data_IF_659800484363
#
_entry.id   IF_659800484363
#
_cell.length_a   1.000
_cell.length_b   1.000
_cell.length_c   1.000
_cell.angle_alpha   90.00
_cell.angle_beta   90.00
_cell.angle_gamma   90.00
#
_symmetry.space_group_name_H-M   'P 1'
#
loop_
_entity.id
_entity.type
_entity.pdbx_description
1 polymer ?
#
# COMPACT_ATOMS: atom_id res chain seq x y z
N UNK A 1 1.64 2.58 3.56
CA UNK A 1 2.36 3.38 5.12
C UNK A 1 3.82 1.54 5.08
N UNK A 2 4.69 2.05 5.12
CA UNK A 2 6.29 1.08 4.79
C UNK A 2 5.76 0.18 5.91
N UNK A 3 6.34 -1.26 6.15
CA UNK A 3 6.84 -1.90 4.73
C UNK A 3 5.25 -2.41 4.10
N UNK A 4 5.49 -2.09 2.65
CA UNK A 4 4.47 -2.84 1.66
C UNK A 4 4.68 -3.31 0.64
N UNK A 5 4.01 -4.35 -0.19
CA UNK A 5 4.45 -4.58 -1.37
C UNK A 5 4.43 -3.62 -2.35
N UNK A 6 3.52 -3.24 -2.48
CA UNK A 6 3.34 -2.40 -3.87
C UNK A 6 4.84 -1.70 -4.24
N UNK A 7 5.56 -0.87 -2.84
CA UNK A 7 6.98 -0.29 -2.80
C UNK A 7 7.94 -0.87 -3.76
N UNK A 8 7.56 -2.46 -3.14
CA UNK A 8 8.66 -3.70 -3.73
C UNK A 8 8.52 -4.27 -4.77
N UNK A 9 7.57 -4.08 -6.05
CA UNK A 9 6.82 -4.31 -7.01
C UNK A 9 7.29 -3.14 -7.69
N UNK A 10 7.03 -1.76 -7.18
CA UNK A 10 7.82 -0.45 -8.43
C UNK A 10 8.87 -0.94 -8.31
N UNK A 11 9.76 -0.54 -7.13
CA UNK A 11 11.45 -1.08 -7.57
C UNK A 11 11.65 -1.91 -8.37
N UNK A 12 11.30 -3.23 -8.41
CA UNK A 12 11.62 -4.27 -8.99
C UNK A 12 10.99 -3.77 -10.81
N UNK A 13 10.13 -2.91 -11.00
CA UNK A 13 9.61 -2.76 -12.22
C UNK A 13 10.22 -1.62 -12.44
N UNK A 14 11.33 -0.88 -12.00
CA UNK A 14 11.73 0.67 -12.04
C UNK A 14 13.28 0.25 -11.77
N UNK A 15 14.04 -0.28 -11.07
CA UNK A 15 15.10 -0.37 -10.94
C UNK A 15 15.36 0.64 -9.25
N UNK A 16 14.40 1.59 -8.45
CA UNK A 16 14.91 2.05 -7.37
C UNK A 16 14.96 1.21 -6.01
N UNK A 17 15.29 2.01 -5.36
CA UNK A 17 15.89 1.73 -4.28
C UNK A 17 14.48 1.40 -3.38
N UNK A 18 14.28 0.09 -3.08
CA UNK A 18 13.39 -0.09 -1.85
C UNK A 18 13.07 0.28 -0.57
N UNK A 19 14.25 1.00 -0.29
CA UNK A 19 14.69 1.58 0.92
C UNK A 19 14.18 3.47 1.22
N UNK A 20 14.55 3.76 -0.16
CA UNK A 20 13.84 4.96 -0.20
C UNK A 20 12.76 5.14 -0.84
N UNK A 21 11.64 4.23 -1.10
CA UNK A 21 10.73 4.55 -1.22
C UNK A 21 10.01 4.08 0.14
N UNK A 22 10.29 3.14 0.96
CA UNK A 22 9.73 3.24 2.01
C UNK A 22 9.78 4.48 2.85
N UNK A 23 10.77 4.75 3.02
CA UNK A 23 11.14 6.28 3.46
C UNK A 23 10.43 7.51 3.14
N UNK A 24 10.08 7.67 1.22
CA UNK A 24 9.25 8.99 0.90
C UNK A 24 7.76 7.84 1.34
N UNK A 25 7.63 7.03 1.54
CA UNK A 25 5.97 6.76 1.66
C UNK A 25 5.75 6.99 3.23
N UNK A 26 6.57 7.34 4.39
CA UNK A 26 6.02 7.38 5.81
C UNK A 26 5.52 8.97 5.65
N UNK A 27 5.55 10.11 5.45
CA UNK A 27 5.09 11.02 5.39
C UNK A 27 3.25 11.61 4.43
N UNK A 28 3.72 10.47 3.12
CA UNK A 28 2.51 10.57 2.88
C UNK A 28 1.15 9.45 3.43
N UNK A 29 2.09 8.74 3.98
CA UNK A 29 0.94 7.67 5.48
C UNK A 29 0.53 8.27 6.00
N UNK A 30 1.42 8.94 6.87
CA UNK A 30 0.90 10.37 8.09
C UNK A 30 -0.13 10.87 7.93
N UNK A 31 0.20 11.57 6.71
CA UNK A 31 -1.09 12.29 6.40
C UNK A 31 -2.28 12.15 6.10
N UNK A 32 -2.31 10.77 5.43
CA UNK A 32 -3.42 10.15 4.80
C UNK A 32 -3.76 9.33 6.06
N UNK A 33 -3.48 8.84 7.04
CA UNK A 33 -3.43 8.97 8.73
C UNK A 33 -4.77 9.79 9.30
N UNK A 34 -3.80 10.87 8.92
CA UNK A 34 -4.49 12.27 10.17
C UNK A 34 -5.57 12.54 9.10
N UNK A 35 -5.77 12.54 7.97
CA UNK A 35 -6.95 13.13 7.13
C UNK A 35 -8.31 11.92 7.70
N UNK A 36 -7.64 10.81 7.91
CA UNK A 36 -8.56 10.26 7.71
C UNK A 36 -9.29 9.90 9.34
N UNK A 37 -8.12 10.30 10.34
CA UNK A 37 -8.59 10.30 12.02
C UNK A 37 -9.72 11.49 11.86
N UNK A 38 -9.40 12.61 11.52
CA UNK A 38 -10.02 13.80 11.52
C UNK A 38 -11.59 13.80 10.35
N UNK A 39 -11.46 13.00 9.24
CA UNK A 39 -13.23 12.48 8.92
C UNK A 39 -13.30 11.81 10.14
N UNK A 40 -13.25 10.63 10.64
CA UNK A 40 -13.66 9.91 11.76
C UNK A 40 -14.06 10.45 12.91
N UNK A 41 -12.83 11.64 13.53
CA UNK A 41 -13.58 12.25 14.62
C UNK A 41 -14.89 12.98 14.47
N UNK A 42 -14.80 14.03 12.76
CA UNK A 42 -15.97 14.68 12.76
C UNK A 42 -17.56 13.67 12.55
N UNK A 43 -17.67 12.51 12.22
CA UNK A 43 -18.19 11.66 12.00
C UNK A 43 -18.86 11.32 12.87
N UNK A 44 -18.09 10.88 14.09
CA UNK A 44 -18.38 10.52 15.34
C UNK A 44 -19.19 11.38 15.93
N UNK A 45 -18.60 12.65 16.60
CA UNK A 45 -18.75 13.90 16.67
C UNK A 45 -20.38 14.18 16.47
N UNK A 46 -20.87 14.00 15.14
CA UNK A 46 -21.87 14.47 14.70
C UNK A 46 -22.97 13.58 14.89
N UNK A 47 -22.54 12.14 14.71
CA UNK A 47 -23.62 11.21 14.50
C UNK A 47 -23.74 9.83 15.75
N UNK A 48 -22.84 10.63 17.17
CA UNK A 48 -22.53 10.45 18.19
C UNK A 48 -22.12 8.76 18.13
N UNK A 49 -21.64 8.21 19.26
CA UNK A 49 -20.70 6.93 19.37
C UNK A 49 -21.54 5.72 20.23
N UNK A 50 -21.75 4.75 19.78
CA UNK A 50 -21.66 3.44 20.65
C UNK A 50 -21.07 3.64 21.76
N UNK A 51 -21.60 4.77 22.86
CA UNK A 51 -20.91 4.58 24.17
C UNK A 51 -20.50 3.48 24.91
N UNK A 52 -22.07 2.65 24.81
CA UNK A 52 -21.80 0.57 25.41
C UNK A 52 -20.81 -0.07 25.36
N UNK A 53 -20.90 0.06 23.87
CA UNK A 53 -19.68 -0.85 23.34
C UNK A 53 -18.32 -0.26 23.81
N UNK A 54 -17.99 1.10 23.61
CA UNK A 54 -16.96 1.47 23.36
C UNK A 54 -16.35 1.23 24.99
N UNK A 55 -17.22 1.14 26.33
CA UNK A 55 -16.94 1.44 27.23
C UNK A 55 -16.92 -0.09 28.13
N UNK A 56 -18.07 -1.01 27.38
CA UNK A 56 -17.18 -2.64 27.50
C UNK A 56 -15.42 -2.64 27.10
N UNK A 57 -15.37 -2.44 26.26
CA UNK A 57 -14.25 -3.08 26.09
C UNK A 57 -12.87 -2.11 26.60
N UNK A 58 -13.09 -0.76 26.62
CA UNK A 58 -12.16 -0.34 27.61
C UNK A 58 -12.12 -0.89 28.71
N UNK A 59 -13.40 -0.78 29.11
CA UNK A 59 -13.29 -1.95 30.78
C UNK A 59 -12.64 -3.15 30.55
N UNK A 60 -12.54 -3.72 29.52
CA UNK A 60 -12.05 -5.05 29.62
C UNK A 60 -10.38 -4.78 29.48
N UNK A 61 -9.99 -3.54 28.52
CA UNK A 61 -8.41 -3.36 28.40
C UNK A 61 -8.20 -3.01 29.63
N UNK A 62 -8.75 -1.94 30.78
CA UNK A 62 -8.20 -1.42 31.79
C UNK A 62 -8.22 -2.55 32.55
N UNK A 63 -9.07 -3.79 32.77
CA UNK A 63 -8.92 -4.69 33.61
C UNK A 63 -7.50 -5.78 33.29
N UNK A 64 -7.36 -5.48 31.93
CA UNK A 64 -5.97 -5.63 31.64
C UNK A 64 -4.52 -5.15 32.43
N UNK A 65 -4.77 -4.21 32.26
CA UNK A 65 -3.61 -2.91 32.54
C UNK A 65 -2.97 -3.28 31.13
N UNK A 66 -2.40 -1.55 30.93
CA UNK A 66 -1.43 -0.91 30.08
C UNK A 66 -0.67 -1.86 29.81
N UNK A 67 0.49 -2.32 30.83
CA UNK A 67 2.01 -2.59 31.22
C UNK A 67 1.53 -4.18 30.80
N UNK A 68 0.67 -4.88 30.95
CA UNK A 68 0.63 -6.10 30.70
C UNK A 68 -0.01 -6.72 29.24
N UNK A 69 -0.89 -5.95 28.46
CA UNK A 69 -1.41 -5.64 27.33
C UNK A 69 0.49 -5.25 26.55
N UNK A 70 0.80 -4.28 27.09
CA UNK A 70 2.43 -3.57 26.03
C UNK A 70 3.30 -5.43 26.24
N UNK A 71 3.53 -5.81 27.52
CA UNK A 71 3.91 -7.18 27.71
C UNK A 71 3.96 -8.19 26.94
N UNK A 72 2.40 -8.66 26.64
CA UNK A 72 2.37 -9.22 25.77
C UNK A 72 2.22 -9.13 24.06
N UNK A 73 2.55 -7.72 24.10
CA UNK A 73 2.81 -7.47 22.75
C UNK A 73 3.83 -7.21 21.83
N UNK A 74 5.08 -7.16 22.78
CA UNK A 74 6.34 -6.40 22.54
C UNK A 74 6.74 -6.98 21.80
N UNK A 75 6.94 -8.52 21.65
CA UNK A 75 7.42 -9.20 20.73
C UNK A 75 7.12 -9.39 19.13
N UNK A 76 5.39 -8.95 19.37
CA UNK A 76 4.95 -8.87 18.04
C UNK A 76 4.84 -7.76 17.68
N UNK A 77 5.43 -6.49 18.25
CA UNK A 77 5.65 -5.06 17.75
C UNK A 77 7.13 -4.63 17.82
N UNK A 78 7.81 -5.84 17.75
CA UNK A 78 9.15 -5.84 17.51
C UNK A 78 9.43 -6.46 15.99
N UNK A 79 8.71 -7.43 15.16
CA UNK A 79 9.04 -7.51 14.14
C UNK A 79 8.98 -6.00 12.92
N UNK A 80 8.01 -5.81 12.97
CA UNK A 80 8.09 -4.34 11.84
C UNK A 80 9.60 -3.57 12.34
N UNK A 81 9.73 -3.18 13.96
CA UNK A 81 10.80 -2.74 13.78
C UNK A 81 12.31 -3.42 13.39
N UNK A 82 12.02 -4.59 13.33
CA UNK A 82 13.54 -5.22 13.25
C UNK A 82 13.59 -5.29 11.74
N UNK A 83 12.53 -5.70 11.04
CA UNK A 83 12.42 -5.21 9.56
C UNK A 83 12.70 -3.79 8.99
N UNK A 84 12.33 -2.66 9.40
CA UNK A 84 12.57 -1.32 8.94
C UNK A 84 14.06 -1.23 9.51
N UNK A 85 14.39 -1.24 10.74
CA UNK A 85 15.92 -1.10 10.94
C UNK A 85 16.80 -1.80 10.50
N UNK A 86 16.48 -3.24 10.20
CA UNK A 86 17.54 -3.86 9.19
C UNK A 86 17.65 -3.15 7.49
N UNK A 87 16.77 -2.72 7.58
CA UNK A 87 16.81 -2.00 5.91
C UNK A 87 17.36 -0.67 6.10
N UNK A 88 16.74 0.39 7.27
CA UNK A 88 17.18 1.66 7.04
C UNK A 88 18.73 1.71 7.85
N UNK A 89 18.74 0.84 8.38
CA UNK A 89 20.45 0.91 8.72
C UNK A 89 21.32 0.51 7.82
N UNK A 90 20.88 -0.11 6.32
CA UNK A 90 21.69 -0.69 5.88
C UNK A 90 22.65 -2.34 6.21
N UNK A 91 22.26 -3.19 6.85
CA UNK A 91 22.43 -3.79 7.80
C UNK A 91 22.09 -5.30 6.79
N UNK A 92 20.93 -5.41 6.13
CA UNK A 92 19.96 -5.90 5.65
C UNK A 92 19.37 -5.36 3.99
N UNK A 93 19.32 -6.05 3.29
CA UNK A 93 18.37 -5.80 1.91
C UNK A 93 17.21 -6.28 2.37
N UNK A 94 15.89 -5.28 1.71
CA UNK A 94 14.42 -5.93 1.92
C UNK A 94 14.13 -7.44 2.06
N UNK A 95 14.85 -8.27 1.14
CA UNK A 95 14.70 -9.66 1.03
C UNK A 95 15.54 -10.49 2.27
N UNK A 96 16.77 -10.02 2.29
CA UNK A 96 17.32 -10.62 3.59
C UNK A 96 16.97 -10.29 5.52
N UNK A 97 16.05 -8.80 5.12
CA UNK A 97 15.35 -9.18 6.17
C UNK A 97 13.93 -9.34 6.44
N UNK A 98 13.51 -9.80 4.76
CA UNK A 98 11.92 -10.51 5.39
C UNK A 98 12.48 -12.10 5.79
N UNK A 99 13.73 -12.30 5.42
CA UNK A 99 14.18 -13.88 5.76
C UNK A 99 14.05 -13.74 7.20
N UNK A 100 14.68 -12.69 8.11
CA UNK A 100 14.97 -12.55 9.19
C UNK A 100 13.83 -12.43 9.78
N UNK A 101 12.25 -11.55 9.28
CA UNK A 101 11.25 -11.73 9.83
C UNK A 101 11.00 -12.88 10.25
N UNK A 102 10.64 -14.01 8.68
CA UNK A 102 10.06 -15.25 8.83
C UNK A 102 10.81 -15.82 10.08
N UNK A 103 12.41 -15.75 9.98
CA UNK A 103 12.81 -16.96 11.54
C UNK A 103 12.06 -16.07 12.81
N UNK A 104 12.19 -15.03 12.76
CA UNK A 104 11.92 -14.20 14.04
C UNK A 104 10.36 -14.49 14.19
N UNK A 105 9.87 -14.43 13.43
CA UNK A 105 8.11 -14.92 13.82
C UNK A 105 7.84 -16.14 13.91
N UNK A 106 8.48 -17.17 13.49
CA UNK A 106 8.53 -18.75 13.61
C UNK A 106 8.94 -18.82 15.24
N UNK A 107 10.38 -17.92 15.42
CA UNK A 107 10.68 -18.06 17.18
C UNK A 107 9.82 -17.89 17.95
N UNK A 108 9.37 -16.59 17.87
CA UNK A 108 8.23 -15.77 18.99
C UNK A 108 6.90 -16.63 18.85
N UNK A 109 6.54 -17.21 17.91
CA UNK A 109 5.31 -18.50 17.43
C UNK A 109 5.26 -19.31 18.15
N UNK A 110 7.20 -19.77 18.32
CA UNK A 110 6.81 -21.65 18.45
C UNK A 110 7.28 -21.47 20.49
N UNK A 111 8.08 -20.46 20.69
CA UNK A 111 8.63 -20.39 22.18
C UNK A 111 8.37 -19.43 22.51
N UNK A 112 7.84 -18.20 22.77
CA UNK A 112 7.24 -17.48 23.29
C UNK A 112 5.46 -17.58 23.83
N UNK A 113 5.11 -17.37 22.56
CA UNK A 113 3.61 -17.43 21.94
C UNK A 113 3.16 -18.52 22.21
N UNK A 114 3.86 -19.94 22.33
CA UNK A 114 3.70 -21.62 21.59
C UNK A 114 2.26 -21.33 21.51
N UNK A 115 2.05 -20.51 20.16
CA UNK A 115 0.62 -20.46 19.40
C UNK A 115 0.81 -21.43 18.25
N UNK A 116 1.83 -22.17 18.05
CA UNK A 116 1.46 -22.87 16.47
C UNK A 116 2.94 -24.07 17.33
N UNK A 117 2.56 -25.29 16.93
CA UNK A 117 3.44 -26.54 16.85
C UNK A 117 3.82 -26.79 15.90
N UNK A 118 5.31 -27.27 15.80
CA UNK A 118 5.98 -27.49 14.92
C UNK A 118 5.68 -28.78 13.65
N UNK A 119 4.69 -29.19 13.53
CA UNK A 119 3.94 -29.98 12.78
C UNK A 119 3.44 -29.20 11.82
N UNK A 120 2.67 -27.78 12.24
CA UNK A 120 2.07 -27.20 11.75
C UNK A 120 2.90 -25.98 10.93
N UNK A 121 3.83 -26.19 11.00
CA UNK A 121 4.60 -25.33 10.12
C UNK A 121 4.78 -25.92 8.44
N UNK A 122 4.50 -27.06 8.30
CA UNK A 122 4.63 -27.54 7.26
C UNK A 122 3.06 -27.35 6.05
N UNK A 123 1.98 -27.48 7.14
CA UNK A 123 0.85 -26.61 6.71
C UNK A 123 0.81 -24.86 5.81
N UNK A 124 1.14 -24.44 7.37
CA UNK A 124 1.91 -22.62 6.90
C UNK A 124 2.19 -22.31 5.82
N UNK A 125 3.69 -23.47 5.75
CA UNK A 125 4.28 -23.06 4.15
C UNK A 125 3.52 -23.49 2.88
N UNK A 126 2.98 -24.70 2.92
CA UNK A 126 2.06 -24.99 1.62
C UNK A 126 0.91 -23.92 1.70
N UNK A 127 -0.04 -23.52 2.79
CA UNK A 127 -0.82 -22.12 2.82
C UNK A 127 -0.06 -21.29 2.22
N UNK A 128 1.33 -20.41 2.54
CA UNK A 128 2.05 -19.16 1.82
C UNK A 128 2.25 -19.61 0.86
N UNK A 129 2.51 -20.86 0.41
CA UNK A 129 2.97 -21.09 -1.38
C UNK A 129 1.52 -21.05 -2.07
N UNK A 130 0.33 -21.45 -1.26
CA UNK A 130 -0.73 -21.23 -2.38
C UNK A 130 -1.10 -19.64 -2.72
N UNK A 131 -0.81 -18.93 -1.21
CA UNK A 131 -1.33 -17.35 -1.81
C UNK A 131 -0.01 -16.89 -2.61
N UNK A 132 0.82 -16.94 -2.57
CA UNK A 132 1.87 -16.16 -3.47
C UNK A 132 2.37 -16.77 -4.98
N UNK A 133 2.45 -18.17 -4.92
CA UNK A 133 2.34 -18.56 -6.12
C UNK A 133 1.43 -17.74 -7.43
N UNK A 134 0.02 -17.48 -7.22
CA UNK A 134 -0.07 -16.43 -8.41
C UNK A 134 0.29 -15.16 -8.02
N UNK A 135 0.88 -15.22 -7.75
CA UNK A 135 1.87 -13.57 -7.64
C UNK A 135 3.11 -13.60 -8.25
N UNK A 136 3.60 -14.84 -8.15
CA UNK A 136 4.85 -15.44 -8.82
C UNK A 136 3.98 -15.29 -10.52
N UNK A 137 3.03 -15.65 -10.77
CA UNK A 137 2.89 -16.17 -11.94
C UNK A 137 2.62 -14.81 -12.96
N UNK A 138 1.86 -14.36 -12.10
CA UNK A 138 1.50 -12.65 -12.73
C UNK A 138 2.95 -11.91 -13.10
N UNK A 139 3.91 -11.91 -11.65
CA UNK A 139 5.31 -11.14 -11.98
C UNK A 139 5.60 -11.50 -13.36
N UNK A 140 5.89 -13.28 -13.44
CA UNK A 140 6.63 -13.54 -14.73
C UNK A 140 5.80 -13.49 -15.81
N UNK A 141 4.44 -12.91 -16.37
CA UNK A 141 3.80 -13.03 -17.20
C UNK A 141 3.87 -11.17 -17.45
N UNK A 142 3.67 -10.53 -16.58
CA UNK A 142 3.90 -8.82 -16.57
C UNK A 142 5.69 -8.61 -16.46
N UNK A 143 6.51 -9.40 -16.17
CA UNK A 143 7.78 -9.06 -16.77
C UNK A 143 7.90 -9.02 -18.33
N UNK A 144 7.23 -10.37 -18.81
CA UNK A 144 7.66 -10.59 -19.86
C UNK A 144 6.79 -9.89 -21.09
N UNK A 145 5.72 -9.21 -20.39
CA UNK A 145 4.58 -8.57 -21.35
C UNK A 145 5.50 -6.93 -21.56
N UNK A 146 5.74 -6.29 -20.50
CA UNK A 146 6.73 -5.27 -20.34
C UNK A 146 8.05 -5.13 -21.29
N UNK A 147 8.57 -6.26 -21.53
CA UNK A 147 9.57 -6.62 -22.20
C UNK A 147 8.76 -6.02 -23.65
N UNK A 148 7.92 -7.24 -24.00
CA UNK A 148 7.85 -6.69 -25.46
C UNK A 148 7.09 -5.57 -25.64
N UNK A 149 6.30 -4.38 -24.43
CA UNK A 149 5.90 -3.38 -24.93
C UNK A 149 7.02 -2.47 -25.07
N UNK A 150 8.18 -3.02 -24.27
CA UNK A 150 9.82 -1.74 -24.08
C UNK A 150 10.54 -2.43 -25.82
N UNK A 151 10.52 -3.27 -26.08
CA UNK A 151 11.00 -3.51 -27.47
C UNK A 151 10.17 -3.12 -28.55
N UNK A 152 8.71 -2.88 -28.47
CA UNK A 152 7.79 -2.28 -29.48
C UNK A 152 8.01 -0.52 -29.32
N UNK A 153 8.81 -0.34 -28.46
CA UNK A 153 9.05 1.28 -28.22
C UNK A 153 7.59 2.06 -28.12
N UNK A 154 6.43 0.50 -26.77
CA UNK A 154 5.35 1.58 -27.18
C UNK A 154 5.22 3.18 -26.22
N UNK A 155 6.41 2.60 -24.75
CA UNK A 155 6.33 3.69 -24.03
C UNK A 155 6.43 5.10 -24.20
N UNK A 156 7.94 4.75 -25.78
CA UNK A 156 8.01 6.20 -26.55
C UNK A 156 7.34 6.79 -27.17
N UNK A 157 6.48 6.29 -28.02
CA UNK A 157 5.66 6.60 -28.79
C UNK A 157 4.43 6.75 -27.92
N UNK A 158 3.82 6.08 -26.70
CA UNK A 158 2.92 6.93 -25.97
C UNK A 158 3.57 8.45 -25.61
N UNK A 159 4.46 8.33 -24.89
CA UNK A 159 5.40 9.48 -24.32
C UNK A 159 5.29 10.67 -25.56
N UNK A 160 5.87 10.65 -26.79
CA UNK A 160 5.62 11.22 -27.75
C UNK A 160 4.55 11.98 -27.92
N UNK A 161 3.52 10.98 -28.16
CA UNK A 161 1.88 10.95 -28.25
C UNK A 161 1.30 11.95 -27.35
N UNK A 162 1.54 11.92 -26.07
CA UNK A 162 1.37 12.93 -24.84
C UNK A 162 1.73 14.26 -24.78
N UNK A 163 2.76 14.35 -25.36
CA UNK A 163 3.83 15.38 -25.48
C UNK A 163 3.44 16.24 -26.15
N UNK A 164 3.13 15.94 -27.39
CA UNK A 164 2.32 16.48 -28.46
C UNK A 164 0.73 17.14 -28.23
N UNK A 165 0.46 16.36 -27.70
CA UNK A 165 -0.96 16.70 -26.55
C UNK A 165 -1.33 17.69 -25.91
N UNK A 166 -0.60 17.20 -24.71
CA UNK A 166 -0.11 17.29 -23.64
C UNK A 166 0.77 18.72 -22.98
N UNK A 167 0.71 19.99 -23.41
CA UNK A 167 1.42 20.75 -22.95
C UNK A 167 2.04 21.51 -21.84
N UNK A 168 0.90 21.16 -21.03
CA UNK A 168 0.89 21.45 -19.28
C UNK A 168 1.10 20.49 -18.54
N UNK A 169 1.91 20.73 -17.77
CA UNK A 169 2.53 19.34 -16.72
C UNK A 169 1.17 19.22 -15.81
N UNK A 170 0.50 20.19 -15.46
CA UNK A 170 -0.55 19.89 -14.32
C UNK A 170 -1.42 19.05 -15.01
N UNK A 171 -2.00 19.00 -16.24
CA UNK A 171 -2.92 18.68 -17.13
C UNK A 171 -2.52 17.12 -17.25
N UNK A 172 -1.11 16.91 -18.23
CA UNK A 172 -0.84 15.79 -17.72
C UNK A 172 -0.62 14.96 -16.43
N UNK A 173 -0.38 15.59 -15.33
CA UNK A 173 -0.54 14.96 -14.10
C UNK A 173 -1.67 14.33 -13.92
N UNK A 174 -2.66 15.28 -14.39
CA UNK A 174 -3.96 14.85 -13.53
C UNK A 174 -4.68 13.83 -14.43
N UNK A 175 -4.59 13.39 -15.65
CA UNK A 175 -5.05 12.78 -16.56
C UNK A 175 -4.10 11.24 -16.32
N UNK A 176 -2.89 11.21 -16.12
CA UNK A 176 -1.91 9.94 -15.10
C UNK A 176 -2.91 9.83 -14.05
N UNK A 177 -3.60 10.61 -13.45
CA UNK A 177 -3.95 10.61 -11.90
C UNK A 177 -5.23 9.80 -11.79
N UNK A 178 -6.18 10.36 -13.38
CA UNK A 178 -7.35 9.67 -13.68
C UNK A 178 -7.30 8.14 -14.36
N UNK A 179 -6.55 7.77 -15.06
CA UNK A 179 -6.17 6.70 -15.71
C UNK A 179 -5.72 5.82 -14.50
N UNK A 180 -4.74 6.11 -13.53
CA UNK A 180 -4.23 5.05 -12.95
C UNK A 180 -5.77 4.93 -11.49
N UNK A 181 -6.52 5.94 -11.27
CA UNK A 181 -7.63 5.64 -10.55
C UNK A 181 -8.46 4.51 -11.15
N UNK A 182 -8.79 4.82 -12.39
CA UNK A 182 -10.00 3.61 -13.54
C UNK A 182 -8.83 2.74 -12.71
N UNK A 183 -7.93 2.37 -13.96
CA UNK A 183 -7.20 1.08 -13.32
C UNK A 183 -7.28 0.53 -12.39
N UNK A 184 -6.94 1.12 -11.00
CA UNK A 184 -6.87 1.04 -9.38
C UNK A 184 -8.47 0.59 -9.16
N UNK A 185 -9.17 1.29 -10.03
CA UNK A 185 -11.10 0.69 -9.76
C UNK A 185 -11.20 -0.82 -10.36
N UNK A 186 -10.41 -1.27 -11.45
CA UNK A 186 -10.59 -2.36 -12.04
C UNK A 186 -9.57 -3.89 -11.61
N UNK A 187 -8.68 -3.59 -11.14
CA UNK A 187 -7.76 -4.71 -10.86
C UNK A 187 -6.57 -4.37 -9.95
N UNK A 188 -5.84 -5.05 -9.45
CA UNK A 188 -5.25 -5.41 -8.62
C UNK A 188 -3.90 -4.56 -8.55
N UNK A 189 -3.15 -3.57 -7.82
CA UNK A 189 -2.03 -2.91 -7.03
C UNK A 189 -0.97 -3.39 -7.89
N UNK A 190 -0.76 -4.60 -7.65
CA UNK A 190 0.75 -5.36 -8.09
C UNK A 190 0.65 -6.07 -9.58
N UNK A 191 -0.61 -6.46 -10.19
CA UNK A 191 -0.39 -5.92 -12.02
C UNK A 191 -0.28 -5.03 -12.33
N UNK A 192 -0.81 -4.19 -12.24
CA UNK A 192 -1.20 -2.44 -12.51
C UNK A 192 0.09 -1.60 -12.32
N UNK A 193 1.23 -1.73 -10.85
CA UNK A 193 1.99 -1.56 -11.11
C UNK A 193 3.47 -2.16 -12.22
N UNK A 194 3.37 -3.09 -12.33
CA UNK A 194 4.37 -4.04 -13.58
C UNK A 194 4.22 -3.61 -14.57
N UNK A 195 2.75 -3.41 -14.97
CA UNK A 195 2.55 -3.19 -16.04
C UNK A 195 2.53 -1.07 -16.44
N UNK A 196 2.21 -0.77 -15.43
CA UNK A 196 1.77 0.89 -15.73
C UNK A 196 3.01 1.80 -15.49
N UNK A 197 4.49 0.99 -14.75
CA UNK A 197 5.22 1.80 -14.64
C UNK A 197 6.49 1.56 -15.02
N UNK A 198 6.67 0.66 -16.15
CA UNK A 198 7.81 0.83 -17.10
C UNK A 198 7.38 2.03 -18.42
N UNK A 199 5.76 1.47 -18.08
CA UNK A 199 5.16 3.13 -19.74
C UNK A 199 4.92 4.53 -19.15
N UNK A 200 5.05 4.47 -17.82
CA UNK A 200 4.23 5.62 -17.37
C UNK A 200 5.58 6.48 -16.97
N UNK A 201 6.99 5.90 -16.23
CA UNK A 201 7.83 6.47 -15.73
C UNK A 201 8.73 6.98 -16.41
N UNK A 202 8.95 6.74 -18.03
CA UNK A 202 9.73 7.97 -18.70
C UNK A 202 8.89 9.20 -19.31
N UNK A 203 7.46 8.79 -18.73
CA UNK A 203 6.94 10.19 -19.35
C UNK A 203 7.11 11.65 -18.05
N UNK A 204 7.04 10.72 -16.74
CA UNK A 204 6.74 12.01 -15.62
C UNK A 204 8.20 12.06 -15.36
N UNK A 205 9.35 11.36 -15.77
CA UNK A 205 10.32 11.69 -15.81
C UNK A 205 11.17 12.88 -16.79
N UNK A 206 9.90 12.93 -18.34
CA UNK A 206 10.18 13.85 -18.91
C UNK A 206 10.11 15.17 -18.66
N UNK A 207 8.87 14.80 -18.03
CA UNK A 207 8.23 16.60 -17.00
C UNK A 207 9.17 17.04 -15.99
N UNK A 208 10.02 16.15 -15.34
CA UNK A 208 10.63 16.65 -14.58
C UNK A 208 10.53 16.14 -12.53
N UNK A 209 9.47 15.28 -13.26
CA UNK A 209 9.21 14.13 -12.12
C UNK A 209 10.22 13.48 -11.16
N UNK A 210 10.67 13.06 -9.79
CA UNK A 210 11.28 12.28 -9.47
C UNK A 210 10.37 11.04 -9.63
N UNK A 211 11.63 9.82 -9.70
CA UNK A 211 10.90 8.60 -9.86
C UNK A 211 10.04 8.20 -8.43
N UNK A 212 10.97 7.98 -7.46
CA UNK A 212 10.18 7.99 -6.32
C UNK A 212 9.13 8.56 -5.61
N UNK A 213 9.19 10.18 -5.92
CA UNK A 213 7.86 10.85 -5.68
C UNK A 213 6.50 10.76 -6.68
N UNK A 214 6.59 9.57 -8.24
CA UNK A 214 6.21 9.24 -8.93
C UNK A 214 5.75 8.09 -8.42
N UNK A 215 6.32 6.51 -7.97
CA UNK A 215 6.06 5.95 -7.55
C UNK A 215 5.21 5.66 -5.61
N UNK A 216 5.38 6.76 -5.08
CA UNK A 216 4.62 7.05 -3.81
C UNK A 216 3.44 7.90 -4.50
N UNK A 217 2.96 8.64 -5.43
CA UNK A 217 2.13 9.01 -5.75
C UNK A 217 1.22 7.83 -6.85
N UNK A 218 1.65 7.46 -7.59
CA UNK A 218 1.17 6.04 -8.28
C UNK A 218 0.33 4.62 -7.35
N UNK A 219 1.28 4.32 -6.00
CA UNK A 219 0.65 3.40 -5.56
C UNK A 219 -0.27 3.95 -4.00
N UNK A 220 -0.12 5.06 -3.98
CA UNK A 220 -1.65 5.94 -3.36
C UNK A 220 -2.77 5.95 -3.95
N UNK A 221 -2.56 6.10 -5.21
CA UNK A 221 -3.57 6.72 -6.31
C UNK A 221 -4.12 5.08 -6.50
N UNK A 222 -3.53 4.00 -6.88
CA UNK A 222 -3.78 2.87 -7.27
C UNK A 222 -4.90 2.14 -5.55
N UNK A 223 -4.53 2.62 -4.45
CA UNK A 223 -4.74 2.21 -3.00
C UNK A 223 -6.60 2.73 -3.17
N UNK A 224 -6.32 4.11 -3.58
CA UNK A 224 -7.84 4.99 -3.76
C UNK A 224 -8.60 4.08 -4.55
N UNK A 225 -7.84 3.67 -5.60
CA UNK A 225 -9.02 2.77 -6.39
C UNK A 225 -9.49 1.56 -6.27
N UNK A 226 -8.74 1.00 -4.97
CA UNK A 226 -8.78 -0.18 -3.91
C UNK A 226 -10.57 -0.62 -3.48
N UNK A 227 -10.46 0.98 -2.89
CA UNK A 227 -11.62 1.63 -1.48
C UNK A 227 -12.86 2.69 -2.92
N UNK A 228 -12.99 2.06 -4.31
CA UNK A 228 -13.69 3.03 -4.95
C UNK A 228 -14.49 1.93 -5.92
N UNK A 229 -15.75 2.44 -5.64
CA UNK A 229 -16.43 1.52 -7.19
C UNK A 229 -15.81 1.78 -8.78
N UNK A 230 -16.15 0.74 -9.43
CA UNK A 230 -17.29 -0.46 -10.03
C UNK A 230 -16.74 -1.62 -9.17
N UNK A 231 -15.47 -1.83 -9.12
CA UNK A 231 -14.77 -3.33 -8.34
C UNK A 231 -14.63 -3.39 -6.81
N UNK A 232 -13.68 -2.23 -6.14
CA UNK A 232 -13.33 -1.85 -5.63
C UNK A 232 -12.58 -2.94 -4.36
N UNK A 233 -11.71 -4.09 -4.62
CA UNK A 233 -11.32 -5.10 -4.10
C UNK A 233 -11.57 -5.07 -2.45
N UNK A 234 -10.91 -3.92 -1.72
CA UNK A 234 -11.61 -3.85 -0.12
C UNK A 234 -13.09 -3.77 -0.09
N UNK A 235 -13.75 -3.49 -0.72
CA UNK A 235 -15.01 -3.52 -0.72
C UNK A 235 -16.14 -4.80 -0.53
N UNK A 236 -15.30 -5.65 -1.51
CA UNK A 236 -15.90 -6.89 -1.31
C UNK A 236 -15.31 -7.63 -0.28
N UNK A 237 -14.06 -7.56 -0.21
CA UNK A 237 -13.64 -8.00 1.36
C UNK A 237 -14.78 -7.32 2.87
N UNK A 238 -15.40 -6.42 2.80
CA UNK A 238 -15.56 -5.39 3.75
C UNK A 238 -16.77 -6.30 3.57
N UNK A 239 -17.82 -6.19 2.15
CA UNK A 239 -19.38 -7.11 2.42
C UNK A 239 -19.18 -8.32 2.80
N UNK A 240 -18.26 -9.55 2.29
CA UNK A 240 -18.14 -10.68 3.11
C UNK A 240 -18.27 -11.11 4.34
N UNK A 241 -17.28 -9.60 5.28
CA UNK A 241 -17.16 -10.06 6.46
C UNK A 241 -17.97 -9.67 7.18
N UNK A 242 -18.97 -8.41 6.81
CA UNK A 242 -20.14 -7.78 7.57
C UNK A 242 -21.36 -8.04 6.85
N UNK A 243 -21.59 -8.95 5.86
CA UNK A 243 -22.70 -9.58 5.24
C UNK A 243 -23.61 -8.36 4.72
N UNK A 244 -23.07 -6.94 4.69
CA UNK A 244 -23.84 -5.95 3.98
C UNK A 244 -23.44 -5.35 2.19
N UNK A 245 -24.64 -5.49 1.96
CA UNK A 245 -24.41 -5.02 0.19
C UNK A 245 -23.02 -4.29 0.03
N UNK A 246 -22.79 -4.48 -0.79
CA UNK A 246 -21.28 -3.64 -1.20
C UNK A 246 -21.80 -2.20 -1.61
N UNK A 247 -22.32 -1.86 -2.59
CA UNK A 247 -23.17 -0.49 -2.62
C UNK A 247 -23.09 0.11 -1.72
N UNK A 248 -24.07 -0.03 -0.55
CA UNK A 248 -24.14 0.50 0.97
C UNK A 248 -22.99 0.79 1.65
N UNK A 249 -21.52 -0.18 1.72
CA UNK A 249 -20.59 -0.02 2.30
C UNK A 249 -19.74 0.84 1.05
N UNK A 250 -19.84 1.12 -0.21
CA UNK A 250 -19.43 2.06 -0.90
C UNK A 250 -20.15 3.78 -0.54
N UNK A 251 -21.31 3.77 -0.75
CA UNK A 251 -22.05 4.76 -0.55
C UNK A 251 -21.74 5.49 0.68
N UNK A 252 -21.41 5.01 1.96
CA UNK A 252 -20.99 5.18 3.01
C UNK A 252 -19.51 5.68 3.20
N UNK A 253 -18.71 5.05 2.27
CA UNK A 253 -16.90 5.20 2.70
C UNK A 253 -16.85 6.45 1.28
N UNK A 254 -17.93 6.94 0.64
CA UNK A 254 -17.82 8.05 -0.36
C UNK A 254 -16.83 9.92 0.56
N UNK A 255 -17.64 9.99 1.54
CA UNK A 255 -16.78 11.06 2.31
C UNK A 255 -15.54 10.67 2.39
N UNK A 256 -15.18 9.83 2.79
CA UNK A 256 -14.04 8.91 3.46
C UNK A 256 -13.00 8.93 1.85
N UNK A 257 -13.31 8.43 0.74
CA UNK A 257 -12.45 8.30 -0.66
C UNK A 257 -12.28 10.12 -0.59
N UNK A 258 -13.54 10.94 -0.43
CA UNK A 258 -13.13 12.01 -0.62
C UNK A 258 -11.36 12.86 -0.27
N UNK A 259 -11.65 12.51 1.15
CA UNK A 259 -10.29 12.86 2.15
C UNK A 259 -9.27 11.82 1.60
N UNK A 260 -9.36 10.96 0.81
CA UNK A 260 -8.36 10.04 0.46
C UNK A 260 -7.99 10.65 -0.67
N UNK A 261 -8.57 10.47 -1.79
CA UNK A 261 -8.48 11.64 -2.80
C UNK A 261 -8.25 13.10 -2.80
N UNK A 262 -7.93 13.71 -1.42
CA UNK A 262 -7.41 15.03 -1.27
C UNK A 262 -6.05 15.06 -0.73
N UNK A 263 -5.54 13.92 0.03
CA UNK A 263 -4.48 13.57 0.09
C UNK A 263 -3.57 12.94 -1.18
N UNK A 264 -4.25 12.51 -2.10
CA UNK A 264 -3.77 12.14 -3.45
C UNK A 264 -3.60 13.33 -3.81
N UNK A 265 -4.11 14.65 -3.93
CA UNK A 265 -3.65 15.42 -4.87
C UNK A 265 -2.57 16.40 -4.31
N UNK A 266 -2.80 16.35 -3.14
CA UNK A 266 -1.70 17.10 -2.25
C UNK A 266 -0.31 16.45 -2.85
N UNK A 267 0.12 14.95 -2.84
CA UNK A 267 1.14 14.16 -2.50
C UNK A 267 1.96 14.73 -4.58
N UNK A 268 0.60 14.27 -4.74
CA UNK A 268 0.61 15.10 -6.76
C UNK A 268 1.46 15.92 -6.72
N UNK A 269 1.01 17.04 -6.38
CA UNK A 269 1.32 18.11 -6.52
C UNK A 269 2.37 19.11 -5.38
N UNK A 270 2.70 18.20 -4.56
CA UNK A 270 4.00 18.80 -3.53
C UNK A 270 4.73 17.91 -2.91
N UNK A 271 5.86 17.82 -4.35
CA UNK A 271 6.72 16.28 -3.88
C UNK A 271 7.46 16.66 -2.73
N UNK A 272 8.21 17.56 -1.92
CA UNK A 272 8.40 18.15 -0.75
C UNK A 272 7.62 17.05 0.53
N UNK A 273 6.16 16.37 0.21
CA UNK A 273 5.29 15.57 0.73
C UNK A 273 6.00 14.40 0.87
N UNK A 274 6.88 13.83 -0.39
CA UNK A 274 7.30 12.33 -0.33
C UNK A 274 8.58 12.24 0.05
N UNK A 275 9.23 13.30 -0.51
CA UNK A 275 10.90 13.15 -0.74
C UNK A 275 11.21 14.16 0.70
N UNK A 276 10.93 14.82 1.58
CA UNK A 276 11.15 15.44 2.48
C UNK A 276 12.25 14.63 3.09
N UNK A 277 12.41 13.18 3.43
CA UNK A 277 13.21 11.96 4.51
C UNK A 277 14.02 11.86 3.34
N UNK A 278 14.07 12.17 2.17
CA UNK A 278 14.69 11.74 1.37
C UNK A 278 16.60 13.00 1.09
#
# INVERSE_FOLDING_TARGET
>A
IPPCIPFIMYAMATGESVSELFLAGIVPGMMISALLIFYAYYYCRRHGEDREKIQAKMDQLKAKGFFNILKESIWALLSPVIVLGCIYSGVASPTEAAVISVFYSLFVSLFIYRSIKVKQIWGIMVEAMKTYAPILFILATSTAFSRVLTLMQVPQDVSAWIMTHFSNEIVLLIVINVVLLIVGMVMDTTPAILILSPILLPIVEHVGMNPIHFGVMMIVNLAVGFVTPPVGVNLFVASSLTNVPMMQIAKKAMPMIGYFMLALLLITFIPAISLCLL
#
